data_IF_271223920008
#
_entry.id   IF_271223920008
#
_cell.length_a   1.000
_cell.length_b   1.000
_cell.length_c   1.000
_cell.angle_alpha   90.00
_cell.angle_beta   90.00
_cell.angle_gamma   90.00
#
_symmetry.space_group_name_H-M   'P 1'
#
loop_
_entity.id
_entity.type
_entity.pdbx_description
1 polymer ?
#
# COMPACT_ATOMS: atom_id res chain seq x y z
N UNK A 1 4.61 -18.73 9.08
CA UNK A 1 5.48 -17.89 9.24
C UNK A 1 4.86 -16.92 10.06
N UNK A 2 5.74 -16.95 11.37
CA UNK A 2 5.11 -16.43 12.73
C UNK A 2 4.79 -14.60 12.60
N UNK A 3 3.51 -14.25 13.21
CA UNK A 3 3.29 -13.07 13.04
C UNK A 3 4.53 -12.04 13.54
N UNK A 4 5.06 -12.39 14.24
CA UNK A 4 6.45 -11.66 15.12
C UNK A 4 7.56 -11.40 13.75
N UNK A 5 7.68 -12.16 13.00
CA UNK A 5 8.56 -12.15 12.23
C UNK A 5 8.27 -10.80 10.75
N UNK A 6 6.63 -10.73 10.01
CA UNK A 6 6.29 -9.92 9.64
C UNK A 6 6.14 -8.64 10.51
N UNK A 7 6.20 -8.38 11.76
CA UNK A 7 6.57 -7.40 12.66
C UNK A 7 7.53 -7.07 12.77
N UNK A 8 8.98 -7.80 12.44
CA UNK A 8 10.08 -7.40 12.93
C UNK A 8 10.75 -6.55 11.66
N UNK A 9 10.46 -6.64 10.45
CA UNK A 9 11.03 -6.38 8.88
C UNK A 9 9.66 -5.09 8.81
N UNK A 10 8.83 -5.44 9.14
CA UNK A 10 7.53 -3.89 9.14
C UNK A 10 8.77 -2.76 10.40
N UNK A 11 9.09 -3.18 11.47
CA UNK A 11 9.29 -2.60 12.62
C UNK A 11 10.79 -1.81 12.30
N UNK A 12 11.55 -2.77 11.31
CA UNK A 12 12.69 -2.00 10.70
C UNK A 12 12.09 -0.96 9.71
N UNK A 13 11.87 -1.50 9.01
CA UNK A 13 11.30 -0.32 8.20
C UNK A 13 10.50 0.84 8.65
N UNK A 14 9.85 0.39 9.47
CA UNK A 14 9.11 1.57 10.49
C UNK A 14 9.99 2.64 11.26
N UNK A 15 10.68 1.81 11.79
CA UNK A 15 11.93 2.67 12.89
C UNK A 15 12.89 3.41 11.66
N UNK A 16 13.14 2.84 10.23
CA UNK A 16 14.06 3.90 9.94
C UNK A 16 13.22 4.77 9.06
N UNK A 17 11.82 4.45 9.24
CA UNK A 17 11.26 5.79 9.20
C UNK A 17 10.65 6.79 10.34
N UNK A 18 10.83 6.03 11.34
CA UNK A 18 10.26 6.84 12.51
C UNK A 18 11.71 7.81 13.39
N UNK A 19 13.08 7.01 13.39
CA UNK A 19 13.98 7.51 13.67
C UNK A 19 15.17 8.59 13.88
N UNK A 20 14.60 9.02 12.70
CA UNK A 20 15.00 10.30 11.91
C UNK A 20 13.95 11.61 12.07
N UNK A 21 12.94 11.71 12.85
CA UNK A 21 12.13 13.15 13.08
C UNK A 21 12.51 13.82 14.18
N UNK A 22 13.08 12.87 15.03
CA UNK A 22 13.88 13.25 16.63
C UNK A 22 15.38 13.97 16.99
N UNK A 23 16.11 13.55 16.16
CA UNK A 23 17.55 13.45 16.11
C UNK A 23 18.18 14.97 15.42
N UNK A 24 17.75 16.10 16.10
CA UNK A 24 18.50 16.93 15.58
C UNK A 24 19.37 17.26 17.03
N UNK A 25 20.89 17.31 16.07
CA UNK A 25 22.14 17.07 16.22
C UNK A 25 21.99 16.09 17.49
N UNK A 26 22.91 14.82 16.67
CA UNK A 26 24.23 13.84 17.22
C UNK A 26 24.54 13.29 15.78
N UNK A 27 25.65 12.96 15.26
CA UNK A 27 26.49 12.31 14.73
C UNK A 27 25.91 10.62 15.65
N UNK A 28 25.80 9.73 15.05
CA UNK A 28 25.93 8.30 15.30
C UNK A 28 26.46 7.68 13.94
N UNK A 29 27.73 7.74 13.78
CA UNK A 29 27.98 6.51 12.81
C UNK A 29 28.43 5.35 14.16
N UNK A 30 27.82 4.28 13.53
CA UNK A 30 28.19 2.66 14.14
C UNK A 30 26.88 2.14 14.74
N UNK A 31 25.59 2.38 14.12
CA UNK A 31 24.90 1.65 14.61
C UNK A 31 24.55 0.26 13.89
N UNK A 32 25.77 0.01 12.93
CA UNK A 32 25.66 -1.35 12.08
C UNK A 32 25.78 -2.62 13.32
N UNK A 33 26.58 -2.23 14.46
CA UNK A 33 27.30 -2.89 15.33
C UNK A 33 26.06 -4.14 16.05
N UNK A 34 24.79 -3.32 16.43
CA UNK A 34 23.83 -4.63 17.44
C UNK A 34 22.82 -5.29 16.20
N UNK A 35 22.67 -5.40 15.18
CA UNK A 35 22.78 -6.41 14.22
C UNK A 35 23.31 -8.07 14.08
N UNK A 36 24.54 -7.76 14.70
CA UNK A 36 25.19 -8.85 14.92
C UNK A 36 25.22 -9.84 16.07
N UNK A 37 24.70 -8.83 17.13
CA UNK A 37 24.56 -9.88 18.13
C UNK A 37 23.34 -11.06 18.70
N UNK A 38 22.47 -11.10 17.54
CA UNK A 38 21.46 -12.14 17.19
C UNK A 38 21.88 -13.02 16.29
N UNK A 39 22.62 -13.75 16.31
CA UNK A 39 22.96 -14.97 15.85
C UNK A 39 21.98 -15.90 15.96
N UNK A 40 21.22 -16.21 14.94
CA UNK A 40 19.65 -16.94 15.22
C UNK A 40 18.66 -16.54 14.80
N UNK A 41 18.38 -14.85 14.33
CA UNK A 41 17.52 -14.47 13.61
C UNK A 41 17.62 -14.82 12.70
N UNK A 42 16.89 -15.80 11.93
CA UNK A 42 17.06 -16.02 10.12
C UNK A 42 16.06 -14.65 9.74
N UNK A 43 15.83 -13.54 9.32
CA UNK A 43 15.32 -12.42 8.72
C UNK A 43 14.80 -12.99 7.58
N UNK A 44 13.88 -13.91 7.39
CA UNK A 44 12.99 -14.68 6.70
C UNK A 44 12.67 -13.25 5.76
N UNK A 45 13.52 -13.00 4.97
CA UNK A 45 13.11 -12.13 3.35
C UNK A 45 11.92 -12.19 2.86
N UNK A 46 11.22 -11.26 3.30
CA UNK A 46 9.23 -11.28 2.85
C UNK A 46 9.61 -10.43 1.73
N UNK A 47 9.15 -11.36 0.33
CA UNK A 47 9.04 -10.87 -0.98
C UNK A 47 8.13 -11.00 -0.88
N UNK A 48 7.24 -9.61 -1.58
CA UNK A 48 6.05 -9.34 -1.70
C UNK A 48 6.29 -8.36 -3.11
N UNK A 49 5.38 -8.69 -3.88
CA UNK A 49 5.38 -7.49 -5.16
C UNK A 49 4.14 -6.77 -4.70
N UNK A 50 4.03 -5.36 -4.55
CA UNK A 50 3.20 -4.17 -4.56
C UNK A 50 2.55 -3.20 -5.88
N UNK A 51 1.60 -3.20 -5.96
CA UNK A 51 1.45 -2.24 -7.48
C UNK A 51 0.85 -1.37 -6.65
N UNK A 52 1.69 0.18 -7.13
CA UNK A 52 0.78 1.05 -6.87
C UNK A 52 0.72 2.21 -8.36
N UNK A 53 -1.01 2.18 -8.08
CA UNK A 53 -1.88 2.32 -9.01
C UNK A 53 -2.83 3.73 -8.99
N UNK A 54 -3.42 4.21 -9.79
CA UNK A 54 -4.24 5.84 -9.46
C UNK A 54 -4.20 6.52 -10.58
N UNK A 55 -5.26 8.18 -10.82
CA UNK A 55 -5.01 8.64 -11.71
C UNK A 55 -3.56 9.83 -12.07
N UNK A 56 -3.51 10.51 -12.91
CA UNK A 56 -2.03 11.36 -12.88
C UNK A 56 -2.59 12.09 -11.64
N UNK A 57 -1.44 12.83 -11.25
CA UNK A 57 -1.75 13.95 -9.87
C UNK A 57 -1.92 13.12 -8.57
N UNK A 58 -2.50 11.55 -8.76
CA UNK A 58 -2.75 11.58 -7.39
C UNK A 58 -1.37 11.29 -6.14
N UNK A 59 -0.35 11.27 -6.91
CA UNK A 59 0.52 11.37 -5.92
C UNK A 59 1.79 10.42 -5.79
N UNK A 60 1.58 9.44 -6.42
CA UNK A 60 2.34 7.62 -6.61
C UNK A 60 3.58 7.84 -6.77
N UNK A 61 4.80 8.88 -7.48
CA UNK A 61 5.53 8.73 -7.71
C UNK A 61 6.29 9.73 -6.21
N UNK A 62 5.86 10.68 -5.67
CA UNK A 62 5.80 11.11 -4.24
C UNK A 62 5.89 10.52 -3.51
N UNK A 63 4.88 9.50 -3.94
CA UNK A 63 5.11 8.20 -2.62
C UNK A 63 5.91 7.16 -3.07
N UNK A 64 6.58 6.95 -3.84
CA UNK A 64 7.51 6.38 -4.50
C UNK A 64 9.10 6.79 -4.04
N UNK A 65 8.92 8.04 -4.19
CA UNK A 65 10.18 8.82 -3.65
C UNK A 65 10.61 8.97 -2.54
N UNK A 66 9.56 9.51 -0.98
CA UNK A 66 9.12 9.38 -0.18
C UNK A 66 9.55 8.14 0.33
N UNK A 67 9.37 6.70 -0.13
CA UNK A 67 9.92 5.12 0.32
C UNK A 67 10.99 5.19 0.11
N UNK A 68 11.93 5.58 -1.31
CA UNK A 68 13.03 5.27 -1.44
C UNK A 68 14.14 5.71 -0.72
N UNK A 69 14.01 7.80 -0.91
CA UNK A 69 14.96 7.98 -0.63
C UNK A 69 14.87 8.86 0.75
N UNK A 70 13.36 8.88 1.46
CA UNK A 70 13.26 9.98 2.36
C UNK A 70 12.86 10.92 2.16
N UNK A 71 13.22 11.59 1.04
CA UNK A 71 12.64 13.06 0.34
C UNK A 71 11.12 13.38 0.23
N UNK A 72 10.48 14.37 -0.31
CA UNK A 72 9.66 14.92 -0.28
C UNK A 72 9.89 15.74 -1.58
N UNK A 73 9.63 15.73 -2.68
CA UNK A 73 9.94 16.14 -3.81
C UNK A 73 9.27 16.27 -4.64
N UNK A 74 8.68 17.17 -4.78
CA UNK A 74 7.73 17.91 -5.78
C UNK A 74 8.04 17.44 -7.01
N UNK A 75 7.20 16.48 -7.93
CA UNK A 75 7.53 15.89 -9.37
C UNK A 75 6.69 17.09 -10.38
N UNK A 76 7.37 17.39 -11.40
CA UNK A 76 6.39 17.62 -12.30
C UNK A 76 5.60 16.73 -12.99
N UNK A 77 4.56 16.75 -13.62
CA UNK A 77 3.74 15.54 -14.23
C UNK A 77 4.30 14.47 -15.29
N UNK A 78 4.35 13.30 -14.85
CA UNK A 78 5.05 12.30 -15.90
C UNK A 78 4.85 12.54 -16.96
N UNK A 79 5.56 12.99 -17.99
CA UNK A 79 4.87 12.40 -19.57
C UNK A 79 4.84 11.57 -19.94
N UNK A 80 5.91 10.64 -19.76
CA UNK A 80 5.94 9.35 -20.50
C UNK A 80 5.85 8.19 -19.23
N UNK A 81 5.34 6.98 -19.75
CA UNK A 81 5.23 5.45 -18.95
C UNK A 81 6.44 5.18 -18.38
N UNK A 82 6.90 5.31 -17.22
CA UNK A 82 7.89 4.80 -16.36
C UNK A 82 7.55 3.59 -15.31
N UNK A 83 8.10 2.93 -15.93
CA UNK A 83 7.75 1.51 -14.30
C UNK A 83 9.09 2.17 -13.31
N UNK A 84 8.83 2.09 -12.14
CA UNK A 84 10.11 2.44 -11.40
C UNK A 84 9.48 0.97 -10.05
N UNK A 85 10.90 -0.13 -10.12
CA UNK A 85 10.88 -0.62 -9.35
C UNK A 85 11.99 -0.10 -8.32
N UNK A 86 11.73 -0.73 -6.76
CA UNK A 86 12.11 -0.37 -5.47
C UNK A 86 12.22 -1.76 -4.70
N UNK A 87 13.52 -2.12 -4.00
CA UNK A 87 13.50 -2.91 -3.43
C UNK A 87 13.94 -2.98 -2.04
N UNK A 88 13.22 -2.60 -0.90
CA UNK A 88 13.44 -2.79 0.65
C UNK A 88 12.78 -3.17 1.22
N UNK A 89 14.07 -4.11 2.02
CA UNK A 89 13.81 -4.72 2.82
C UNK A 89 12.96 -6.32 2.58
N UNK A 90 13.32 -6.41 1.29
CA UNK A 90 13.12 -7.86 1.03
C UNK A 90 11.75 -7.58 0.04
N UNK A 91 11.10 -6.39 0.61
CA UNK A 91 9.56 -6.37 -0.48
C UNK A 91 10.12 -5.55 -1.60
N UNK A 92 9.45 -5.74 -2.48
CA UNK A 92 9.32 -5.08 -3.83
C UNK A 92 7.89 -4.82 -4.39
N UNK A 93 8.35 -3.17 -4.42
CA UNK A 93 7.45 -1.73 -4.76
C UNK A 93 7.87 -1.95 -6.21
N UNK A 94 6.60 -1.74 -7.00
CA UNK A 94 6.53 -1.37 -8.57
C UNK A 94 5.55 -1.12 -8.47
N UNK A 95 5.75 0.44 -8.72
CA UNK A 95 5.16 2.03 -9.00
C UNK A 95 4.88 2.06 -10.53
N UNK A 96 3.90 1.71 -11.04
CA UNK A 96 3.63 2.21 -12.43
C UNK A 96 3.50 4.20 -12.26
N UNK A 97 4.29 4.65 -12.87
CA UNK A 97 3.86 5.71 -12.88
C UNK A 97 3.79 6.03 -14.86
N UNK A 98 2.44 5.28 -14.97
CA UNK A 98 1.88 5.41 -16.32
C UNK A 98 1.30 6.83 -16.37
N UNK A 99 1.76 7.81 -16.14
CA UNK A 99 0.75 9.21 -16.22
C UNK A 99 -0.53 8.76 -16.92
N UNK A 100 -1.28 9.39 -15.91
CA UNK A 100 -2.84 8.32 -15.67
C UNK A 100 -3.75 9.04 -17.29
N UNK A 101 -2.96 9.02 -18.59
CA UNK A 101 -3.56 9.19 -19.65
C UNK A 101 -3.95 7.83 -20.30
N UNK A 102 -5.54 7.52 -20.31
CA UNK A 102 -6.24 6.50 -21.22
C UNK A 102 -5.70 5.77 -21.76
N UNK A 103 -4.64 6.08 -22.51
CA UNK A 103 -3.91 5.18 -23.68
C UNK A 103 -2.57 4.26 -23.14
N UNK A 104 -2.16 4.14 -21.82
CA UNK A 104 -0.77 3.90 -21.37
C UNK A 104 -1.73 2.55 -19.91
N UNK A 105 -3.05 3.03 -20.02
CA UNK A 105 -3.83 2.05 -18.70
C UNK A 105 -3.62 0.49 -19.27
N UNK A 106 -4.18 0.16 -20.60
CA UNK A 106 -4.15 -1.15 -20.96
C UNK A 106 -2.57 -1.71 -20.48
N UNK A 107 -1.53 -1.01 -20.82
CA UNK A 107 -0.42 -1.97 -20.11
C UNK A 107 -0.49 -2.20 -18.60
N UNK A 108 -1.38 -1.70 -17.76
CA UNK A 108 -1.48 -2.10 -16.06
C UNK A 108 -1.73 -3.77 -16.41
N UNK A 109 -2.39 -4.77 -17.12
CA UNK A 109 -2.68 -5.84 -17.32
C UNK A 109 -1.18 -6.66 -17.43
N UNK A 110 -0.05 -6.10 -18.15
CA UNK A 110 1.13 -6.97 -18.03
C UNK A 110 1.54 -7.30 -16.27
N UNK A 111 1.13 -6.45 -15.50
CA UNK A 111 1.94 -6.12 -14.39
C UNK A 111 0.97 -7.37 -13.22
N UNK A 112 -0.20 -7.24 -13.28
CA UNK A 112 -1.34 -8.25 -12.52
C UNK A 112 -0.38 -9.59 -12.19
N UNK A 113 0.21 -10.62 -12.87
CA UNK A 113 0.63 -11.48 -12.27
C UNK A 113 1.63 -11.71 -11.30
N UNK A 114 1.39 -12.79 -10.70
CA UNK A 114 2.34 -12.65 -9.17
C UNK A 114 2.50 -11.24 -8.40
N UNK A 115 1.45 -10.33 -8.29
CA UNK A 115 1.20 -9.21 -7.71
C UNK A 115 0.34 -9.70 -6.26
N UNK A 116 1.33 -9.38 -5.48
CA UNK A 116 0.31 -9.76 -3.93
C UNK A 116 -0.24 -8.75 -2.93
N UNK A 117 -0.06 -7.40 -3.12
CA UNK A 117 -0.71 -6.26 -2.99
C UNK A 117 -0.97 -4.72 -3.98
N UNK A 118 -2.09 -4.38 -3.78
CA UNK A 118 -2.42 -3.07 -4.18
C UNK A 118 -2.70 -1.83 -3.71
N UNK A 119 -1.97 -0.76 -3.82
CA UNK A 119 -2.14 0.44 -3.54
C UNK A 119 -2.90 1.33 -4.43
N UNK A 120 -4.02 1.49 -4.16
CA UNK A 120 -4.85 2.93 -5.32
C UNK A 120 -4.79 3.92 -4.63
N UNK A 121 -4.35 5.10 -5.24
CA UNK A 121 -3.85 6.57 -4.80
C UNK A 121 -4.64 7.24 -5.77
N UNK A 122 -6.06 8.43 -4.56
CA UNK A 122 -6.58 9.14 -5.36
C UNK A 122 -6.72 10.04 -4.91
N UNK A 123 -6.48 11.68 -5.57
CA UNK A 123 -6.52 12.72 -5.01
C UNK A 123 -7.72 13.53 -4.23
N UNK A 124 -7.71 13.42 -3.00
CA UNK A 124 -8.91 14.03 -2.55
C UNK A 124 -9.77 14.90 -2.33
N UNK A 125 -8.29 16.17 -3.51
CA UNK A 125 -8.64 17.70 -2.86
C UNK A 125 -9.46 17.59 -4.26
N UNK A 126 -9.57 16.74 -5.54
CA UNK A 126 -9.93 16.48 -6.37
C UNK A 126 -11.29 16.04 -6.91
N UNK A 127 -12.35 16.74 -6.66
CA UNK A 127 -13.67 15.48 -6.37
C UNK A 127 -13.85 15.96 -7.73
N UNK A 128 -13.55 16.23 -8.77
CA UNK A 128 -14.43 15.99 -10.29
C UNK A 128 -13.54 14.82 -10.77
N UNK A 129 -12.81 14.56 -10.51
CA UNK A 129 -12.22 13.63 -11.11
C UNK A 129 -12.47 11.97 -10.42
N UNK A 130 -13.13 12.10 -9.14
CA UNK A 130 -13.59 10.87 -8.41
C UNK A 130 -14.29 9.97 -9.41
N UNK A 131 -15.50 10.18 -10.77
CA UNK A 131 -15.83 9.35 -11.48
C UNK A 131 -14.82 8.61 -12.28
N UNK A 132 -13.88 9.43 -12.49
CA UNK A 132 -12.76 8.84 -13.37
C UNK A 132 -12.44 7.52 -12.61
N UNK A 133 -11.54 7.93 -11.08
CA UNK A 133 -11.66 7.43 -10.53
C UNK A 133 -11.51 5.80 -10.14
N UNK A 134 -13.21 5.94 -10.01
CA UNK A 134 -13.92 5.12 -9.76
C UNK A 134 -13.78 4.31 -11.12
N UNK A 135 -13.92 4.79 -12.07
CA UNK A 135 -14.03 3.85 -13.14
C UNK A 135 -13.13 2.98 -13.19
N UNK A 136 -11.60 3.62 -13.37
CA UNK A 136 -10.65 2.57 -13.04
C UNK A 136 -10.43 1.62 -11.63
N UNK A 137 -10.50 1.93 -10.95
CA UNK A 137 -10.96 1.02 -9.44
C UNK A 137 -11.53 -0.25 -9.78
N UNK A 138 -13.01 0.19 -10.40
CA UNK A 138 -13.90 -1.06 -10.58
C UNK A 138 -13.46 -1.40 -11.50
N UNK A 139 -12.70 -1.26 -12.52
CA UNK A 139 -11.74 -2.20 -13.72
C UNK A 139 -10.84 -3.14 -12.86
N UNK A 140 -10.25 -2.11 -12.04
CA UNK A 140 -8.99 -3.18 -11.11
C UNK A 140 -9.74 -4.34 -10.56
N UNK A 141 -10.79 -4.13 -9.93
CA UNK A 141 -11.92 -5.28 -8.94
C UNK A 141 -12.24 -6.25 -9.32
N UNK A 142 -12.52 -5.82 -10.84
CA UNK A 142 -13.15 -6.99 -12.01
C UNK A 142 -11.95 -8.06 -12.49
N UNK A 143 -10.86 -7.69 -12.43
CA UNK A 143 -9.53 -8.30 -13.11
C UNK A 143 -9.58 -9.82 -12.28
N UNK A 144 -9.49 -10.35 -12.96
CA UNK A 144 -9.39 -11.67 -12.67
C UNK A 144 -8.17 -12.42 -12.03
N UNK A 145 -6.86 -11.82 -12.13
CA UNK A 145 -5.63 -11.94 -11.70
C UNK A 145 -5.47 -11.33 -10.42
N UNK A 146 -6.40 -10.23 -10.22
CA UNK A 146 -6.41 -9.72 -8.66
C UNK A 146 -7.62 -10.18 -7.80
N UNK A 147 -7.97 -11.27 -8.35
CA UNK A 147 -9.67 -11.23 -7.86
C UNK A 147 -9.13 -11.76 -6.32
N UNK A 148 -8.47 -12.13 -5.77
CA UNK A 148 -7.97 -12.23 -4.26
C UNK A 148 -7.31 -11.74 -3.50
N UNK A 149 -6.52 -10.71 -4.32
CA UNK A 149 -5.80 -9.55 -4.11
C UNK A 149 -5.76 -8.42 -3.16
N UNK A 150 -5.44 -7.99 -2.07
CA UNK A 150 -5.93 -7.04 -1.27
C UNK A 150 -4.90 -5.74 -1.60
N UNK A 151 -6.45 -4.64 -1.52
CA UNK A 151 -6.15 -3.40 -2.05
C UNK A 151 -6.76 -2.24 -0.95
N UNK A 152 -5.57 -1.50 -0.77
CA UNK A 152 -5.33 -0.24 -0.27
C UNK A 152 -5.61 0.79 -0.86
N UNK A 153 -6.93 1.70 -0.60
CA UNK A 153 -7.38 3.15 -1.06
C UNK A 153 -6.63 3.98 -0.10
N UNK A 154 -5.45 5.04 -0.87
CA UNK A 154 -5.06 5.78 -0.22
C UNK A 154 -5.41 7.33 -0.97
N UNK A 155 -6.65 7.72 -0.02
CA UNK A 155 -6.73 9.28 0.04
C UNK A 155 -5.97 10.36 0.00
N UNK A 156 -5.39 10.65 -0.93
CA UNK A 156 -3.87 11.51 -0.45
C UNK A 156 -4.45 13.10 -0.93
N UNK A 157 -3.86 13.44 -0.32
CA UNK A 157 -3.76 15.30 -0.24
C UNK A 157 -4.46 15.85 0.83
N UNK A 158 -4.79 15.22 1.68
CA UNK A 158 -5.99 16.08 3.04
C UNK A 158 -4.87 17.01 3.62
N UNK A 159 -3.66 17.39 3.09
CA UNK A 159 -2.92 18.66 3.54
C UNK A 159 -3.76 19.96 2.93
N UNK A 160 -4.63 19.48 1.44
CA UNK A 160 -5.49 20.79 0.95
C UNK A 160 -6.50 20.80 1.30
N UNK A 161 -6.96 22.41 1.60
CA UNK A 161 -8.80 22.55 1.96
C UNK A 161 -9.39 22.32 1.28
N UNK A 162 -9.53 21.77 0.23
CA UNK A 162 -10.45 21.51 -0.99
C UNK A 162 -10.37 19.59 -0.58
N UNK A 163 -9.45 19.33 0.30
CA UNK A 163 -9.75 17.66 0.24
C UNK A 163 -10.89 16.93 1.08
N UNK A 164 -11.53 16.47 0.47
CA UNK A 164 -13.19 15.71 0.62
C UNK A 164 -12.47 14.71 1.69
N UNK A 165 -13.72 14.35 2.78
CA UNK A 165 -13.59 13.88 3.76
C UNK A 165 -12.88 12.16 3.29
N UNK A 166 -13.40 10.82 4.38
CA UNK A 166 -13.12 9.63 3.88
C UNK A 166 -14.58 9.34 3.79
N UNK A 167 -15.82 9.98 4.27
CA UNK A 167 -17.16 9.24 3.86
C UNK A 167 -17.48 10.09 1.94
N UNK A 168 -17.00 11.13 1.77
CA UNK A 168 -17.00 11.60 0.48
C UNK A 168 -16.11 10.89 -0.59
N UNK A 169 -15.17 10.24 -0.21
CA UNK A 169 -14.43 9.39 -1.14
C UNK A 169 -14.85 8.39 -1.25
N UNK A 170 -15.01 7.52 -0.26
CA UNK A 170 -15.57 6.10 0.14
C UNK A 170 -16.98 6.46 -0.66
N UNK A 171 -18.19 7.20 -0.64
CA UNK A 171 -19.29 7.12 -1.02
C UNK A 171 -18.79 7.61 -2.82
N UNK A 172 -18.09 8.17 -3.35
CA UNK A 172 -17.68 8.74 -4.75
C UNK A 172 -17.12 7.60 -5.60
N UNK A 173 -15.95 6.73 -4.58
CA UNK A 173 -15.77 5.70 -5.02
C UNK A 173 -16.36 4.26 -5.29
N UNK A 174 -17.89 4.23 -4.06
CA UNK A 174 -18.55 3.15 -4.32
C UNK A 174 -18.46 2.02 -3.21
N UNK A 175 -17.39 2.73 -2.52
CA UNK A 175 -16.77 1.67 -1.34
C UNK A 175 -17.61 2.00 0.22
N UNK A 176 -18.86 1.63 -0.11
CA UNK A 176 -19.75 1.31 1.15
C UNK A 176 -19.20 0.49 2.31
N UNK A 177 -18.80 -0.73 1.84
CA UNK A 177 -18.58 -1.73 2.66
C UNK A 177 -17.24 -2.31 2.08
N UNK A 178 -16.47 -1.98 3.29
CA UNK A 178 -14.66 -2.86 3.55
C UNK A 178 -14.35 -3.82 4.57
N UNK A 179 -13.46 -4.14 4.28
CA UNK A 179 -12.95 -5.28 4.78
C UNK A 179 -13.03 -4.81 6.22
N UNK A 180 -12.46 -3.62 6.73
CA UNK A 180 -12.54 -3.23 7.80
C UNK A 180 -11.32 -2.94 8.63
N UNK A 181 -10.69 -1.57 9.34
CA UNK A 181 -9.50 -1.18 10.06
C UNK A 181 -9.08 -2.11 10.93
N UNK A 182 -9.72 -3.28 11.02
CA UNK A 182 -9.79 -4.02 12.78
C UNK A 182 -9.37 -5.88 12.26
N UNK A 183 -8.69 -6.16 13.13
CA UNK A 183 -7.49 -7.61 13.19
C UNK A 183 -8.11 -8.65 12.73
N UNK A 184 -9.26 -8.28 11.71
CA UNK A 184 -10.73 -9.82 11.70
C UNK A 184 -10.34 -10.56 10.43
N UNK A 185 -9.06 -10.53 9.85
CA UNK A 185 -9.00 -11.15 8.42
C UNK A 185 -7.94 -12.02 8.66
N UNK A 186 -7.22 -12.13 9.87
CA UNK A 186 -6.16 -13.40 10.10
C UNK A 186 -6.58 -14.31 11.18
N UNK A 187 -7.69 -14.39 11.70
CA UNK A 187 -8.75 -15.72 12.41
C UNK A 187 -8.99 -17.12 12.04
N UNK A 188 -8.91 -16.94 10.70
CA UNK A 188 -9.35 -18.43 10.12
C UNK A 188 -7.86 -19.08 9.37
N UNK A 189 -6.65 -18.98 10.27
CA UNK A 189 -5.85 -20.20 9.85
C UNK A 189 -5.46 -20.83 10.95
N UNK A 190 -5.95 -21.47 11.82
CA UNK A 190 -4.91 -22.65 12.73
C UNK A 190 -6.03 -24.06 12.48
N UNK A 191 -5.57 -24.81 12.56
CA UNK A 191 -5.66 -25.88 12.17
C UNK A 191 -6.28 -27.23 13.40
N UNK A 192 -7.24 -27.11 13.32
CA UNK A 192 -7.89 -28.55 14.75
C UNK A 192 -8.43 -29.46 13.71
N UNK A 193 -7.07 -30.47 13.37
CA UNK A 193 -8.01 -31.54 12.71
C UNK A 193 -8.92 -32.37 13.47
N UNK A 194 -10.46 -32.22 13.52
CA UNK A 194 -11.64 -32.84 14.03
C UNK A 194 -12.87 -32.65 13.46
N UNK A 195 -13.20 -33.53 13.05
CA UNK A 195 -14.53 -33.42 12.14
C UNK A 195 -15.78 -32.76 12.92
N UNK A 196 -16.32 -31.96 12.09
CA UNK A 196 -17.28 -31.60 12.15
C UNK A 196 -17.90 -30.79 10.57
N UNK A 197 -18.65 -31.59 9.63
CA UNK A 197 -18.50 -31.31 8.33
C UNK A 197 -19.29 -29.89 8.49
N UNK A 198 -19.29 -28.77 7.88
CA UNK A 198 -20.20 -27.61 8.33
C UNK A 198 -19.49 -27.23 6.46
N UNK A 199 -20.70 -27.55 5.43
CA UNK A 199 -20.98 -26.84 3.78
C UNK A 199 -21.39 -25.61 4.14
N UNK A 200 -20.76 -24.31 3.96
CA UNK A 200 -21.17 -23.15 3.43
C UNK A 200 -20.08 -22.46 2.80
N UNK A 201 -20.03 -22.84 1.30
CA UNK A 201 -18.88 -21.83 0.90
C UNK A 201 -18.50 -20.47 1.32
N UNK A 202 -17.35 -20.34 1.80
CA UNK A 202 -17.16 -18.87 2.48
C UNK A 202 -16.34 -18.23 0.62
N UNK A 203 -17.06 -17.01 0.63
CA UNK A 203 -16.57 -16.48 -0.50
C UNK A 203 -15.32 -15.39 0.25
N UNK A 204 -14.42 -15.89 0.32
CA UNK A 204 -13.15 -14.85 0.53
C UNK A 204 -13.25 -13.51 0.12
N UNK A 205 -13.78 -12.81 0.46
CA UNK A 205 -14.27 -11.71 0.17
C UNK A 205 -13.01 -10.67 0.26
N UNK A 206 -12.52 -10.22 -0.86
CA UNK A 206 -11.59 -9.70 -1.53
C UNK A 206 -10.86 -8.32 -0.44
N UNK A 207 -10.16 -8.22 0.90
CA UNK A 207 -9.46 -7.33 1.32
C UNK A 207 -9.53 -5.91 0.75
N UNK A 208 -10.31 -5.06 1.08
CA UNK A 208 -10.50 -3.53 0.65
C UNK A 208 -10.68 -2.82 1.78
N UNK A 209 -9.44 -1.62 1.82
CA UNK A 209 -10.33 -0.80 2.92
C UNK A 209 -9.05 0.85 2.29
N UNK A 210 -10.16 1.93 2.92
CA UNK A 210 -9.70 3.49 2.27
C UNK A 210 -9.03 4.04 3.91
N UNK A 211 -7.81 4.56 3.89
CA UNK A 211 -6.97 5.38 4.36
C UNK A 211 -6.74 6.63 3.98
N UNK A 212 -6.86 7.70 4.84
CA UNK A 212 -7.01 9.32 4.45
C UNK A 212 -5.11 9.51 4.58
N UNK A 213 -4.56 9.64 3.67
CA UNK A 213 -3.34 10.46 3.75
C UNK A 213 -2.85 11.97 3.07
N UNK A 214 -1.62 12.26 3.64
CA UNK A 214 -1.21 13.54 2.79
C UNK A 214 0.52 12.88 2.96
N UNK A 215 1.00 12.31 1.92
CA UNK A 215 2.39 11.90 1.41
C UNK A 215 3.39 12.97 1.14
N UNK A 216 3.06 14.55 1.58
CA UNK A 216 4.00 15.39 1.58
C UNK A 216 3.82 15.79 3.21
N UNK A 217 3.16 15.90 3.86
CA UNK A 217 2.96 15.48 5.35
C UNK A 217 3.87 14.22 6.31
N UNK A 218 3.73 13.44 5.17
CA UNK A 218 4.39 12.01 5.94
C UNK A 218 3.29 11.54 6.69
N UNK A 219 1.76 11.66 6.43
CA UNK A 219 1.08 10.75 7.80
C UNK A 219 -0.24 10.36 6.72
N UNK A 220 -1.07 9.08 7.74
CA UNK A 220 -1.83 8.34 7.34
C UNK A 220 -1.40 7.06 6.02
N UNK A 221 -0.32 7.16 5.75
CA UNK A 221 -0.62 6.32 4.45
C UNK A 221 0.26 4.76 5.27
N UNK A 222 0.75 5.19 6.21
CA UNK A 222 1.96 4.11 6.83
C UNK A 222 0.90 3.22 7.61
N UNK A 223 -0.64 3.76 7.99
CA UNK A 223 -1.44 2.82 8.31
C UNK A 223 -1.85 2.08 7.18
N UNK A 224 -2.24 2.28 5.55
CA UNK A 224 -2.71 1.70 5.09
C UNK A 224 -1.71 0.63 4.64
N UNK A 225 -0.15 0.73 4.69
CA UNK A 225 1.06 -0.39 4.77
C UNK A 225 0.92 -1.22 6.03
N UNK A 226 0.57 -1.08 6.93
CA UNK A 226 0.07 -2.00 8.23
C UNK A 226 -0.87 -2.79 8.21
N UNK A 227 -1.93 -2.05 7.50
CA UNK A 227 -3.21 -3.08 7.11
C UNK A 227 -2.86 -3.63 6.03
N UNK A 228 -2.10 -3.51 5.01
CA UNK A 228 -1.78 -4.38 3.94
C UNK A 228 -1.11 -5.33 4.22
N UNK A 229 0.30 -5.54 5.32
CA UNK A 229 0.82 -6.16 5.71
C UNK A 229 -0.03 -7.62 6.34
N UNK A 230 -0.97 -7.19 7.08
CA UNK A 230 -1.70 -8.20 7.76
C UNK A 230 -2.31 -9.30 6.66
N UNK A 231 -2.60 -9.21 5.58
CA UNK A 231 -3.01 -9.54 4.25
C UNK A 231 -2.21 -10.37 3.25
N UNK A 232 -1.13 -9.56 3.29
CA UNK A 232 0.15 -10.48 2.54
C UNK A 232 0.74 -11.64 3.84
#
# INVERSE_FOLDING_TARGET
>A
MDSKVKWFCFVVVLNQMMTWSLAGHILVSSETALLHGLAGVSIAYFNAKILLLGLNNAGKTTLMHVLRDNRVVQHLPTQHPTSEEIQMCGITFRTFDLGGHELVRSVWRNYFPSVDGVIFLVDSSNPERFPEARKELTALLTEDCLRTVPFVILGNKIDLPSAASEDELRNALGLFYTSGKGKRAAACRNERKGKIQRQVGEDEERPVEVFMCSVIRRMGYSEGFRWLSQHL
#
